data_IF_805869947566
#
_entry.id   IF_805869947566
#
_cell.length_a   1.000
_cell.length_b   1.000
_cell.length_c   1.000
_cell.angle_alpha   90.00
_cell.angle_beta   90.00
_cell.angle_gamma   90.00
#
_symmetry.space_group_name_H-M   'P 1'
#
loop_
_entity.id
_entity.type
_entity.pdbx_description
1 polymer ?
#
# COMPACT_ATOMS: atom_id res chain seq x y z
N UNK A 1 -18.81 9.15 -13.92
CA UNK A 1 -18.08 8.01 -13.74
C UNK A 1 -17.28 7.86 -15.12
N UNK A 2 -16.44 8.88 -15.81
CA UNK A 2 -15.39 8.97 -16.54
C UNK A 2 -14.00 8.85 -15.68
N UNK A 3 -14.16 8.71 -14.60
CA UNK A 3 -12.99 8.77 -13.40
C UNK A 3 -12.24 7.70 -12.71
N UNK A 4 -13.48 6.61 -13.09
CA UNK A 4 -13.44 5.75 -11.93
C UNK A 4 -12.05 4.72 -12.39
N UNK A 5 -11.43 4.18 -11.90
CA UNK A 5 -10.94 2.77 -12.00
C UNK A 5 -11.21 1.34 -10.77
N UNK A 6 -10.96 0.67 -11.43
CA UNK A 6 -10.78 -0.89 -10.30
C UNK A 6 -9.51 -0.53 -10.42
N UNK A 7 -8.67 -1.55 -8.82
CA UNK A 7 -7.57 -1.48 -8.96
C UNK A 7 -7.02 -2.68 -9.12
N UNK A 8 -6.45 -3.45 -9.92
CA UNK A 8 -5.84 -4.49 -10.38
C UNK A 8 -7.17 -5.73 -10.40
N UNK A 9 -6.90 -6.76 -9.95
CA UNK A 9 -7.98 -7.64 -9.74
C UNK A 9 -9.03 -7.84 -8.09
N UNK A 10 -8.63 -6.73 -7.07
CA UNK A 10 -9.33 -6.58 -5.96
C UNK A 10 -10.40 -6.08 -5.77
N UNK A 11 -11.25 -5.90 -6.47
CA UNK A 11 -12.64 -5.32 -6.93
C UNK A 11 -12.90 -3.77 -6.24
N UNK A 12 -11.51 -3.20 -5.44
CA UNK A 12 -11.52 -1.61 -5.40
C UNK A 12 -11.80 -0.90 -6.23
N UNK A 13 -12.72 -0.12 -6.26
CA UNK A 13 -13.27 0.65 -7.16
C UNK A 13 -12.83 2.58 -6.80
N UNK A 14 -12.07 2.94 -7.15
CA UNK A 14 -11.82 4.32 -6.69
C UNK A 14 -11.41 5.34 -7.62
N UNK A 15 -11.81 6.93 -7.44
CA UNK A 15 -11.13 7.54 -8.23
C UNK A 15 -9.82 7.31 -8.90
N UNK A 16 -9.11 7.59 -10.33
CA UNK A 16 -8.39 7.28 -11.12
C UNK A 16 -6.69 8.22 -10.08
N UNK A 17 -7.43 9.49 -9.55
CA UNK A 17 -6.30 10.30 -8.85
C UNK A 17 -6.85 9.39 -7.44
N UNK A 18 -5.35 9.06 -7.04
CA UNK A 18 -4.77 9.35 -5.75
C UNK A 18 -4.50 9.93 -4.72
N UNK A 19 -3.96 10.00 -3.90
CA UNK A 19 -2.94 10.74 -2.93
C UNK A 19 -2.24 9.74 -2.37
N UNK A 20 -1.03 10.18 -2.69
CA UNK A 20 0.54 9.48 -2.68
C UNK A 20 1.00 10.35 -1.30
N UNK A 21 0.77 9.61 -0.20
CA UNK A 21 1.54 10.48 1.35
C UNK A 21 3.01 10.28 1.61
N UNK A 22 3.95 10.00 0.36
CA UNK A 22 5.19 10.20 0.79
C UNK A 22 5.58 11.91 0.82
N UNK A 23 4.89 12.58 0.44
CA UNK A 23 5.25 14.41 0.69
C UNK A 23 5.09 14.86 2.24
N UNK A 24 3.39 14.26 2.70
CA UNK A 24 3.24 14.67 3.94
C UNK A 24 4.12 14.37 5.01
N UNK A 25 5.22 13.18 4.97
CA UNK A 25 6.16 13.24 5.59
C UNK A 25 7.15 14.35 6.30
N UNK A 26 7.03 14.87 5.19
CA UNK A 26 7.72 16.71 5.50
C UNK A 26 7.22 17.65 6.05
N UNK A 27 5.83 17.76 6.31
CA UNK A 27 5.46 19.44 7.53
C UNK A 27 5.06 18.45 8.66
N UNK A 28 4.55 19.67 9.36
CA UNK A 28 3.97 19.08 10.51
C UNK A 28 2.75 18.05 10.62
N UNK A 29 2.43 17.39 11.28
CA UNK A 29 0.97 16.92 12.06
C UNK A 29 -0.06 17.18 11.33
N UNK A 30 -0.27 18.91 11.73
CA UNK A 30 -1.29 19.26 11.78
C UNK A 30 -1.68 19.67 10.38
N UNK A 31 -0.70 20.27 9.72
CA UNK A 31 -0.93 20.10 8.19
C UNK A 31 -1.17 19.36 6.99
N UNK A 32 -0.27 18.10 7.89
CA UNK A 32 -0.46 16.49 6.96
C UNK A 32 -2.03 16.04 7.23
N UNK A 33 -2.54 16.37 8.43
CA UNK A 33 -3.93 15.68 8.84
C UNK A 33 -4.75 16.83 8.19
N UNK A 34 -4.48 17.91 7.63
CA UNK A 34 -5.22 18.97 7.29
C UNK A 34 -5.65 18.36 5.76
N UNK A 35 -4.39 18.03 5.09
CA UNK A 35 -3.86 18.27 3.96
C UNK A 35 -4.68 16.80 3.33
N UNK A 36 -4.70 15.75 3.98
CA UNK A 36 -5.64 14.28 4.01
C UNK A 36 -6.86 14.58 4.15
N UNK A 37 -7.31 15.03 5.12
CA UNK A 37 -8.77 15.43 5.78
C UNK A 37 -9.59 16.16 4.16
N UNK A 38 -8.80 17.31 3.24
CA UNK A 38 -9.63 18.08 2.43
C UNK A 38 -9.54 17.11 1.27
N UNK A 39 -7.92 16.16 0.57
CA UNK A 39 -8.16 15.47 -0.27
C UNK A 39 -9.49 14.59 -0.12
N UNK A 40 -9.79 13.89 1.23
CA UNK A 40 -10.92 13.30 1.50
C UNK A 40 -12.56 14.30 0.89
N UNK A 41 -12.70 15.21 1.48
CA UNK A 41 -13.39 16.23 1.11
C UNK A 41 -13.71 16.13 -0.66
N UNK A 42 -12.55 16.09 -0.87
CA UNK A 42 -12.72 16.48 -2.08
C UNK A 42 -12.84 15.50 -2.88
N UNK A 43 -13.03 14.34 -2.62
CA UNK A 43 -13.51 13.08 -3.08
C UNK A 43 -12.41 11.51 -3.20
N UNK A 44 -11.38 12.10 -3.06
CA UNK A 44 -10.20 11.27 -2.83
C UNK A 44 -10.94 9.98 -1.97
N UNK A 45 -10.27 8.58 -2.29
CA UNK A 45 -10.81 8.00 -1.78
C UNK A 45 -9.54 7.02 -1.06
N UNK A 46 -8.69 6.60 -2.06
CA UNK A 46 -7.54 5.86 -2.11
C UNK A 46 -6.02 6.84 -1.69
N UNK A 47 -5.35 6.43 -0.31
CA UNK A 47 -4.35 6.83 0.07
C UNK A 47 -2.99 5.82 0.06
N UNK A 48 -2.40 6.16 -0.50
CA UNK A 48 -1.17 5.17 -0.51
C UNK A 48 0.37 5.80 0.33
N UNK A 49 0.79 5.44 1.42
CA UNK A 49 1.83 5.55 1.90
C UNK A 49 2.61 4.24 2.02
N UNK A 50 3.68 3.67 3.29
CA UNK A 50 5.09 3.29 3.41
C UNK A 50 5.55 2.97 4.65
N UNK A 51 5.54 1.65 5.25
CA UNK A 51 6.33 1.84 6.25
C UNK A 51 7.88 3.05 6.38
N UNK A 52 7.98 2.79 5.40
CA UNK A 52 9.45 3.74 5.06
C UNK A 52 9.14 4.88 5.12
N UNK A 53 7.78 5.70 4.97
CA UNK A 53 7.75 6.98 4.84
C UNK A 53 8.08 7.75 6.48
N UNK A 54 8.76 7.80 7.16
CA UNK A 54 8.94 8.04 8.72
C UNK A 54 7.87 7.64 9.66
N UNK A 55 7.13 9.13 9.49
CA UNK A 55 5.62 9.55 10.06
C UNK A 55 4.33 9.28 9.41
N UNK A 56 4.58 9.04 8.02
CA UNK A 56 3.47 9.11 7.17
C UNK A 56 2.07 8.52 7.59
N UNK A 57 2.47 7.02 7.93
CA UNK A 57 1.35 6.18 8.66
C UNK A 57 0.51 6.51 9.41
N UNK A 58 1.15 7.21 10.56
CA UNK A 58 0.74 8.01 11.87
C UNK A 58 -0.34 9.28 11.50
N UNK A 59 0.28 10.12 10.54
CA UNK A 59 -0.30 11.42 10.12
C UNK A 59 -1.83 10.68 9.01
N UNK A 60 -1.30 9.60 8.33
CA UNK A 60 -2.76 9.60 7.73
C UNK A 60 -3.94 8.55 9.06
N UNK A 61 -2.98 7.75 10.00
CA UNK A 61 -4.06 7.25 11.05
C UNK A 61 -4.86 8.07 11.47
N UNK A 62 -3.87 9.63 12.12
CA UNK A 62 -5.04 10.64 12.65
C UNK A 62 -5.69 11.17 12.03
N UNK A 63 -5.66 11.39 10.12
CA UNK A 63 -6.51 11.81 9.45
C UNK A 63 -7.88 11.16 9.57
N UNK A 64 -7.57 9.81 9.65
CA UNK A 64 -8.84 8.91 9.25
C UNK A 64 -9.36 8.31 10.66
N UNK A 65 -8.91 9.06 11.89
CA UNK A 65 -9.71 8.34 12.84
C UNK A 65 -11.16 8.64 12.89
N UNK A 66 -12.35 7.52 13.22
CA UNK A 66 -13.54 7.98 12.89
C UNK A 66 -14.02 7.82 11.75
N UNK A 67 -13.16 7.37 10.30
CA UNK A 67 -13.79 7.61 8.79
C UNK A 67 -12.91 6.27 8.68
N UNK A 68 -12.40 5.56 9.16
CA UNK A 68 -11.43 4.73 8.51
C UNK A 68 -11.86 3.83 7.57
N UNK A 69 -13.31 3.45 7.65
CA UNK A 69 -13.99 2.80 6.60
C UNK A 69 -14.54 3.42 5.20
N UNK A 70 -14.62 4.58 5.05
CA UNK A 70 -14.90 5.20 4.48
C UNK A 70 -13.61 5.67 3.15
N UNK A 71 -12.18 5.27 3.80
CA UNK A 71 -10.96 5.39 2.59
C UNK A 71 -10.66 4.12 2.11
N UNK A 72 -9.78 3.77 1.40
CA UNK A 72 -8.60 2.84 1.36
C UNK A 72 -7.26 3.16 1.22
N UNK A 73 -6.71 2.19 1.88
CA UNK A 73 -5.32 2.86 2.32
C UNK A 73 -3.97 1.67 2.10
N UNK A 74 -3.38 1.96 1.06
CA UNK A 74 -2.17 0.82 1.03
C UNK A 74 -0.88 1.60 1.04
N UNK A 75 -0.49 0.33 2.55
CA UNK A 75 0.94 0.99 2.74
C UNK A 75 1.65 -0.13 2.53
N UNK A 76 3.34 -0.51 2.35
CA UNK A 76 4.41 -1.43 2.02
C UNK A 76 5.45 -1.88 3.40
N UNK A 77 5.61 -2.82 2.96
CA UNK A 77 7.13 -3.28 3.66
C UNK A 77 8.12 -3.59 3.13
N UNK A 78 9.11 -3.13 3.66
CA UNK A 78 10.22 -3.26 2.71
C UNK A 78 11.15 -4.70 3.47
N UNK A 79 10.30 -5.49 4.39
CA UNK A 79 10.58 -6.57 4.97
C UNK A 79 11.79 -7.76 4.03
N UNK A 80 12.53 -8.64 4.66
CA UNK A 80 13.24 -9.24 3.74
C UNK A 80 13.10 -10.95 4.49
N UNK A 81 12.20 -10.93 5.02
CA UNK A 81 11.88 -12.50 5.88
C UNK A 81 10.34 -12.07 6.43
N UNK A 82 9.57 -13.21 6.94
CA UNK A 82 8.41 -13.36 7.84
C UNK A 82 8.73 -12.52 8.83
N UNK A 83 9.67 -12.84 9.93
CA UNK A 83 9.63 -12.06 11.35
C UNK A 83 9.45 -10.35 10.94
N UNK A 84 10.19 -10.10 10.05
CA UNK A 84 10.27 -8.67 9.60
C UNK A 84 8.99 -7.87 9.16
N UNK A 85 8.46 -9.12 8.22
CA UNK A 85 7.14 -9.08 7.29
C UNK A 85 6.12 -8.38 8.68
N UNK A 86 6.00 -9.55 9.60
CA UNK A 86 5.03 -9.36 10.82
C UNK A 86 5.27 -8.53 11.79
N UNK A 87 6.98 -7.93 11.82
CA UNK A 87 6.74 -6.71 12.46
C UNK A 87 6.56 -5.30 12.05
N UNK A 88 6.48 -5.01 10.96
CA UNK A 88 6.19 -4.14 9.69
C UNK A 88 4.51 -3.87 9.60
N UNK A 89 4.12 -4.83 10.03
CA UNK A 89 2.59 -5.04 9.24
C UNK A 89 1.69 -4.63 10.82
N UNK A 90 2.28 -5.20 11.90
CA UNK A 90 1.90 -4.70 13.27
C UNK A 90 1.91 -3.13 13.57
N UNK A 91 2.98 -2.88 13.21
CA UNK A 91 3.63 -1.25 13.45
C UNK A 91 2.56 -0.43 12.21
N UNK A 92 2.06 -0.77 11.10
CA UNK A 92 1.75 -0.02 10.45
C UNK A 92 0.28 0.08 10.50
N UNK A 93 -0.51 -1.33 11.31
CA UNK A 93 -1.99 -1.42 11.63
C UNK A 93 -1.83 -0.20 12.94
N UNK A 94 -0.98 -0.27 13.93
CA UNK A 94 -0.89 0.55 15.12
C UNK A 94 -0.91 1.95 14.83
N UNK A 95 -0.13 2.31 13.73
CA UNK A 95 0.36 3.96 13.26
C UNK A 95 -1.09 4.17 12.50
N UNK A 96 -1.52 3.59 11.41
CA UNK A 96 -3.00 3.69 10.96
C UNK A 96 -3.70 3.44 11.63
N UNK A 97 -3.66 3.29 12.90
CA UNK A 97 -4.95 3.31 14.14
C UNK A 97 -6.01 2.24 13.45
N UNK A 98 -5.99 1.22 12.57
CA UNK A 98 -6.69 0.20 12.34
C UNK A 98 -6.23 -0.93 12.58
N UNK A 99 -7.29 -2.23 12.73
CA UNK A 99 -7.20 -3.63 12.36
C UNK A 99 -6.56 -4.18 11.37
N UNK A 100 -7.01 -3.46 10.03
CA UNK A 100 -6.73 -4.22 8.59
C UNK A 100 -6.29 -3.02 7.87
N UNK A 101 -5.63 -3.21 6.85
CA UNK A 101 -5.06 -3.10 5.89
C UNK A 101 -5.84 -2.64 4.55
N UNK A 102 -6.52 -1.95 3.26
CA UNK A 102 -6.64 -2.74 2.20
C UNK A 102 -5.88 -3.22 1.51
N UNK A 103 -4.29 -2.83 1.28
CA UNK A 103 -3.76 -3.16 -0.08
C UNK A 103 -2.15 -3.05 0.85
N UNK A 104 -2.04 -3.91 1.33
CA UNK A 104 -0.28 -4.21 1.97
C UNK A 104 0.39 -4.72 0.83
N UNK A 105 1.81 -3.94 0.56
CA UNK A 105 2.58 -4.06 -0.56
C UNK A 105 4.06 -4.63 -0.16
N UNK A 106 4.54 -5.39 -0.52
CA UNK A 106 5.84 -5.71 -0.74
C UNK A 106 6.54 -4.44 -1.70
N UNK A 107 7.40 -3.63 -0.98
CA UNK A 107 7.96 -2.65 -1.29
C UNK A 107 9.60 -2.83 -2.33
N UNK A 108 9.20 -3.02 -3.12
CA UNK A 108 10.47 -2.37 -4.34
C UNK A 108 11.38 -3.82 -3.98
N UNK A 109 10.84 -4.45 -3.66
CA UNK A 109 11.86 -6.15 -3.13
C UNK A 109 13.03 -6.00 -4.52
N UNK A 110 14.01 -6.64 -4.29
CA UNK A 110 14.88 -7.53 -5.14
C UNK A 110 15.00 -8.20 -6.05
N UNK A 111 13.58 -9.40 -5.36
CA UNK A 111 13.30 -10.42 -6.00
C UNK A 111 11.84 -10.10 -5.56
N UNK A 112 10.80 -11.12 -6.91
CA UNK A 112 9.30 -11.56 -6.64
C UNK A 112 9.05 -12.59 -5.67
N UNK A 113 8.81 -11.70 -4.06
CA UNK A 113 8.42 -13.01 -3.22
C UNK A 113 7.40 -13.75 -3.72
N UNK A 114 7.42 -15.09 -3.50
CA UNK A 114 6.48 -16.27 -4.51
C UNK A 114 6.31 -17.48 -2.99
N UNK A 115 5.79 -18.41 -3.10
CA UNK A 115 5.77 -19.40 -1.84
C UNK A 115 6.93 -20.36 -2.27
N UNK A 116 7.31 -20.90 -1.03
CA UNK A 116 8.95 -21.93 -1.22
C UNK A 116 10.20 -21.01 -1.67
N UNK A 117 10.23 -19.82 -1.91
CA UNK A 117 11.28 -19.05 -2.23
C UNK A 117 12.29 -18.87 -1.07
N UNK A 118 12.42 -19.42 0.17
CA UNK A 118 12.90 -19.99 1.47
C UNK A 118 12.76 -18.14 2.41
N UNK A 119 12.14 -17.38 1.40
CA UNK A 119 11.83 -15.69 2.35
C UNK A 119 10.52 -15.36 3.57
N UNK A 120 9.83 -16.48 3.28
CA UNK A 120 8.87 -16.69 3.66
C UNK A 120 7.45 -15.74 3.79
N UNK A 121 8.11 -14.50 3.05
CA UNK A 121 7.27 -13.44 3.06
C UNK A 121 6.01 -13.17 2.32
N UNK A 122 5.82 -14.41 1.09
CA UNK A 122 4.81 -14.46 0.17
C UNK A 122 3.66 -15.22 1.48
N UNK A 123 4.30 -16.32 2.21
CA UNK A 123 3.49 -17.04 3.28
C UNK A 123 2.93 -15.91 4.31
N UNK A 124 3.84 -15.64 5.30
CA UNK A 124 3.28 -14.86 5.49
C UNK A 124 1.97 -13.61 5.27
N UNK A 125 1.81 -13.10 4.39
CA UNK A 125 1.33 -12.28 3.54
C UNK A 125 0.08 -13.08 3.71
N UNK A 126 -0.33 -14.05 3.26
CA UNK A 126 -1.27 -15.11 2.64
C UNK A 126 -1.81 -15.08 4.15
N UNK A 127 -1.40 -15.32 5.01
CA UNK A 127 -1.66 -15.97 6.76
C UNK A 127 -2.00 -14.59 7.13
N UNK A 128 -1.44 -13.07 6.50
CA UNK A 128 -1.96 -11.85 7.24
C UNK A 128 -3.66 -11.70 6.52
N UNK A 129 -3.84 -12.39 5.41
CA UNK A 129 -4.95 -11.93 4.40
C UNK A 129 -5.58 -13.27 5.18
N UNK A 130 -5.29 -14.21 5.83
CA UNK A 130 -6.49 -15.64 6.55
C UNK A 130 -6.80 -14.76 8.01
N UNK A 131 -6.09 -14.07 8.10
CA UNK A 131 -6.26 -13.07 9.46
C UNK A 131 -7.20 -11.93 9.57
N UNK A 132 -7.59 -11.85 8.43
CA UNK A 132 -7.98 -10.19 8.37
C UNK A 132 -7.03 -8.77 7.91
N UNK A 133 -6.12 -8.90 8.31
CA UNK A 133 -5.19 -8.13 9.18
C UNK A 133 -4.98 -7.44 7.31
N UNK A 134 -4.57 -8.28 6.65
CA UNK A 134 -4.35 -6.84 4.97
C UNK A 134 -6.14 -7.90 3.86
N UNK A 135 -6.06 -6.94 3.50
CA UNK A 135 -7.24 -7.28 2.57
C UNK A 135 -6.79 -8.27 0.87
N UNK A 136 -5.74 -7.08 0.46
CA UNK A 136 -5.32 -7.45 -0.32
C UNK A 136 -3.78 -7.33 -0.63
N UNK A 137 -3.12 -8.42 -1.58
CA UNK A 137 -1.97 -8.36 -1.36
C UNK A 137 -0.98 -7.91 -2.58
N UNK A 138 -0.73 -6.63 -2.47
CA UNK A 138 0.43 -6.15 -4.08
C UNK A 138 1.78 -5.83 -4.11
N UNK A 139 2.11 -5.85 -4.96
CA UNK A 139 3.99 -5.43 -5.32
C UNK A 139 4.04 -3.91 -5.80
N UNK A 140 5.06 -3.30 -5.62
CA UNK A 140 5.86 -2.18 -5.90
C UNK A 140 6.91 -2.54 -6.78
N UNK A 141 7.70 -1.97 -7.86
CA UNK A 141 8.72 -2.11 -8.38
C UNK A 141 9.47 -1.03 -9.09
N UNK A 142 10.56 -0.68 -9.08
CA UNK A 142 11.19 -0.01 -10.34
C UNK A 142 12.02 -0.80 -11.29
N UNK A 143 12.17 -2.31 -10.83
CA UNK A 143 13.00 -3.16 -11.78
C UNK A 143 11.74 -4.13 -12.59
N UNK A 144 11.80 -3.45 -14.33
CA UNK A 144 11.11 -4.36 -15.33
C UNK A 144 10.89 -5.69 -15.24
N UNK A 145 12.17 -6.53 -14.70
CA UNK A 145 12.18 -8.03 -15.15
C UNK A 145 11.67 -8.61 -13.62
N UNK A 146 11.33 -7.28 -12.20
CA UNK A 146 10.10 -8.27 -10.92
C UNK A 146 9.31 -7.82 -11.44
N UNK A 147 9.13 -6.37 -11.69
CA UNK A 147 7.52 -5.97 -12.76
C UNK A 147 6.84 -7.38 -13.16
N UNK A 148 7.21 -7.62 -14.55
CA UNK A 148 7.06 -8.84 -14.99
C UNK A 148 6.95 -10.13 -13.97
N UNK A 149 8.04 -10.89 -13.68
CA UNK A 149 8.04 -12.18 -13.17
C UNK A 149 6.63 -11.48 -12.22
N UNK A 150 6.39 -10.56 -11.26
CA UNK A 150 5.26 -10.64 -10.35
C UNK A 150 3.97 -10.69 -11.32
N UNK A 151 3.55 -10.27 -12.73
CA UNK A 151 2.39 -10.47 -13.55
C UNK A 151 2.65 -11.43 -13.73
N UNK A 152 3.58 -12.26 -13.97
CA UNK A 152 3.73 -13.53 -15.01
C UNK A 152 3.41 -14.60 -13.85
N UNK A 153 3.79 -14.59 -12.65
CA UNK A 153 2.95 -15.24 -11.13
C UNK A 153 1.64 -15.38 -11.02
N UNK A 154 1.07 -14.61 -11.28
CA UNK A 154 -0.31 -14.27 -10.76
C UNK A 154 -0.69 -14.23 -9.30
N UNK A 155 0.24 -14.20 -8.79
CA UNK A 155 0.37 -14.36 -7.19
C UNK A 155 -0.31 -12.36 -6.82
N UNK A 156 0.05 -11.54 -7.40
CA UNK A 156 -0.46 -10.50 -6.76
C UNK A 156 -1.41 -9.53 -7.68
N UNK A 157 -2.26 -9.26 -6.52
CA UNK A 157 -3.86 -8.53 -7.09
C UNK A 157 -3.62 -7.36 -7.58
N UNK A 158 -2.43 -6.11 -7.40
CA UNK A 158 -1.93 -5.12 -8.24
C UNK A 158 -0.57 -5.09 -8.11
N UNK A 159 -0.24 -4.38 -9.32
CA UNK A 159 1.58 -4.04 -9.42
C UNK A 159 1.51 -2.47 -9.25
N UNK A 160 2.11 -1.54 -8.55
CA UNK A 160 2.51 -0.19 -9.00
C UNK A 160 4.08 -0.30 -9.45
N UNK A 161 3.95 0.34 -10.61
CA UNK A 161 5.54 0.51 -11.19
C UNK A 161 5.23 2.18 -11.56
N UNK A 162 5.76 2.85 -11.92
CA UNK A 162 6.90 3.96 -12.24
C UNK A 162 6.64 3.95 -13.94
N UNK A 163 5.54 5.03 -14.02
CA UNK A 163 5.17 4.64 -15.67
C UNK A 163 5.33 6.56 -16.07
N UNK A 164 5.81 6.80 -17.31
CA UNK A 164 5.84 8.07 -17.92
C UNK A 164 5.52 8.29 -18.74
N UNK A 165 5.79 9.22 -19.66
CA UNK A 165 5.46 9.32 -21.01
C UNK A 165 7.47 9.25 -21.58
N UNK A 166 8.13 9.26 -20.84
CA UNK A 166 9.45 9.79 -20.80
C UNK A 166 9.98 8.07 -20.84
N UNK A 167 9.76 7.06 -19.68
CA UNK A 167 9.98 6.32 -19.35
C UNK A 167 9.53 5.09 -20.13
N UNK A 168 9.07 5.08 -21.66
CA UNK A 168 8.28 3.71 -21.78
C UNK A 168 8.96 3.77 -23.59
N UNK A 169 10.56 3.72 -23.49
CA UNK A 169 11.56 3.02 -24.26
C UNK A 169 11.81 1.69 -23.31
#
# INVERSE_FOLDING_TARGET
MKDMVTLGTTGITVNKNGFGALPIQRISQEDAVHLARKAYKAGIRFFDTARAYTDSEVKLGEAFDGIRSEVYIATKTAAQNAEDFWKDLHTSLRNLRTEYIDLYQFHNPAFCPKPGDGSGLYEAALEAKEKGMIRHIGLTNHRLTVAKEAIESGLYETLQFPFSYISGE
#
